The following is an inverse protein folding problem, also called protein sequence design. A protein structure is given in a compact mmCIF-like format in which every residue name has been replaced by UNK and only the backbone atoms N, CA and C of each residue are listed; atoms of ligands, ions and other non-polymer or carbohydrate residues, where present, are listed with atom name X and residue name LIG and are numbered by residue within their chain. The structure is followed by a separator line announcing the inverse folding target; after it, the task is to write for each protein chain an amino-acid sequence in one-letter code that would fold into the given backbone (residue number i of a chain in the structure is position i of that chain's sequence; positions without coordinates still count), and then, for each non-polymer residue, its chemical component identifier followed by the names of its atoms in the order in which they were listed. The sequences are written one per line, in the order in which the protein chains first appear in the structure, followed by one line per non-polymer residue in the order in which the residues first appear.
data_IF_899494143064
#
_entry.id   IF_899494143064
#
_cell.length_a   1.000
_cell.length_b   1.000
_cell.length_c   1.000
_cell.angle_alpha   90.00
_cell.angle_beta   90.00
_cell.angle_gamma   90.00
#
_symmetry.space_group_name_H-M   'P 1'
#
loop_
_entity.id
_entity.type
_entity.pdbx_description
1 polymer ?
#
# COMPACT_ATOMS: atom_id res chain seq x y z
N UNK A 1 8.96 -4.59 -3.66
CA UNK A 1 8.48 -3.43 -3.73
C UNK A 1 9.25 -2.25 -4.20
N UNK A 2 9.45 -1.52 -4.89
CA UNK A 2 9.58 0.19 -4.43
C UNK A 2 8.87 0.86 -3.88
N UNK A 3 9.43 1.86 -2.70
CA UNK A 3 8.92 2.43 -1.50
C UNK A 3 9.04 3.90 -2.10
N UNK A 4 8.23 5.05 -2.09
CA UNK A 4 8.56 6.27 -2.31
C UNK A 4 9.35 7.23 -0.85
N UNK A 5 9.24 6.06 0.10
CA UNK A 5 9.73 6.56 1.71
C UNK A 5 10.74 5.89 2.16
N UNK A 6 11.51 6.02 2.89
CA UNK A 6 12.28 5.54 4.21
C UNK A 6 12.19 6.14 5.36
N UNK A 7 10.89 5.14 6.29
CA UNK A 7 10.96 5.33 7.56
C UNK A 7 10.02 6.75 7.69
N UNK A 8 8.95 6.28 6.49
CA UNK A 8 7.88 7.44 6.75
C UNK A 8 7.20 7.41 4.95
N UNK A 9 6.09 7.86 5.21
CA UNK A 9 5.18 8.33 3.84
C UNK A 9 4.07 7.01 3.69
N UNK A 10 3.14 6.67 4.78
CA UNK A 10 2.75 5.40 4.31
C UNK A 10 1.70 6.02 3.63
N UNK A 11 0.98 7.02 3.65
CA UNK A 11 0.07 7.68 2.53
C UNK A 11 0.21 7.85 1.14
N UNK A 12 1.36 8.44 1.29
CA UNK A 12 1.52 8.35 -0.28
C UNK A 12 2.08 6.71 -1.06
N UNK A 13 2.30 5.83 -0.16
CA UNK A 13 2.08 4.87 -1.24
C UNK A 13 0.58 3.73 -1.12
N UNK A 14 -0.07 4.36 -0.21
CA UNK A 14 -1.60 3.83 -0.21
C UNK A 14 -2.12 4.59 -1.49
N UNK A 15 -2.34 6.01 -1.49
CA UNK A 15 -2.80 6.87 -2.45
C UNK A 15 -2.23 6.27 -4.21
N UNK A 16 -0.99 5.93 -4.05
CA UNK A 16 -0.40 5.01 -4.94
C UNK A 16 -1.22 3.36 -5.53
N UNK A 17 -1.37 2.83 -4.43
CA UNK A 17 -1.75 1.39 -4.59
C UNK A 17 -3.35 1.68 -4.98
N UNK A 18 -4.00 2.92 -4.73
CA UNK A 18 -5.27 2.97 -4.80
C UNK A 18 -5.92 3.18 -6.19
N UNK A 19 -5.07 4.90 -6.72
CA UNK A 19 -5.26 5.40 -7.95
C UNK A 19 -4.14 4.78 -8.83
N UNK A 20 -2.83 3.74 -8.75
CA UNK A 20 -1.80 3.73 -9.58
C UNK A 20 -1.37 5.39 -10.31
N UNK A 21 -1.35 6.25 -9.65
CA UNK A 21 -0.96 7.47 -10.23
C UNK A 21 0.52 7.73 -9.04
N UNK A 22 2.01 7.51 -9.77
CA UNK A 22 2.88 7.13 -9.12
C UNK A 22 3.49 8.47 -8.88
N UNK A 23 4.33 8.80 -7.50
CA UNK A 23 4.76 9.63 -6.75
C UNK A 23 5.48 10.62 -7.34
N UNK A 24 6.62 9.92 -8.03
CA UNK A 24 7.76 10.16 -8.76
C UNK A 24 7.29 11.11 -10.36
N UNK A 25 6.00 10.98 -10.39
CA UNK A 25 5.55 12.09 -11.62
C UNK A 25 5.26 13.34 -11.19
N UNK A 26 5.24 13.46 -9.94
CA UNK A 26 4.17 14.75 -9.10
C UNK A 26 5.54 15.64 -8.76
N UNK A 27 5.38 17.23 -8.64
CA UNK A 27 6.18 18.06 -8.51
C UNK A 27 7.05 17.68 -7.01
N UNK A 28 8.46 17.24 -6.72
CA UNK A 28 8.89 17.30 -5.64
C UNK A 28 8.68 17.81 -4.19
N UNK A 29 7.93 19.05 -4.43
CA UNK A 29 6.70 19.88 -3.56
C UNK A 29 6.02 19.09 -3.43
N UNK A 30 5.56 18.18 -3.27
CA UNK A 30 4.15 17.38 -3.19
C UNK A 30 5.40 16.41 -1.69
N UNK A 31 4.08 16.85 -0.78
CA UNK A 31 4.47 16.40 0.90
C UNK A 31 3.56 14.85 0.87
N UNK A 32 2.70 15.08 0.46
CA UNK A 32 1.83 14.18 0.69
C UNK A 32 0.13 14.47 -0.24
N UNK A 33 -0.24 13.18 -0.51
CA UNK A 33 -0.84 13.17 -1.89
C UNK A 33 -2.44 13.29 -1.40
N UNK A 34 -2.77 12.64 -0.44
CA UNK A 34 -3.86 12.52 0.15
C UNK A 34 -4.27 14.42 0.44
N UNK A 35 -3.31 15.01 0.79
CA UNK A 35 -3.58 16.37 1.12
C UNK A 35 -2.68 17.55 -0.16
N UNK A 36 -2.22 17.21 -0.72
CA UNK A 36 -1.36 18.53 -1.82
C UNK A 36 -2.38 17.98 -3.12
N UNK A 37 -2.65 16.65 -3.28
CA UNK A 37 -3.08 16.64 -4.84
C UNK A 37 -4.52 15.90 -4.63
N UNK A 38 -5.36 14.79 -4.24
CA UNK A 38 -6.43 14.57 -4.02
C UNK A 38 -7.48 15.57 -4.03
N UNK A 39 -7.09 16.01 -3.12
CA UNK A 39 -8.43 17.01 -2.68
C UNK A 39 -9.13 17.89 -3.81
N UNK A 40 -8.10 18.54 -5.26
CA UNK A 40 -8.39 19.06 -6.33
C UNK A 40 -8.87 18.35 -7.54
N UNK A 41 -8.42 16.84 -6.94
CA UNK A 41 -8.70 16.16 -8.30
C UNK A 41 -10.38 16.19 -8.55
N UNK A 42 -11.05 16.24 -9.60
CA UNK A 42 -12.63 16.26 -9.68
C UNK A 42 -12.96 14.49 -9.66
N UNK A 43 -11.94 14.11 -10.02
CA UNK A 43 -12.28 12.55 -9.91
C UNK A 43 -11.14 12.01 -10.00
N UNK A 44 -11.01 11.02 -8.74
CA UNK A 44 -9.87 9.97 -8.57
C UNK A 44 -9.59 8.74 -9.15
N UNK A 45 -9.26 7.90 -10.18
CA UNK A 45 -9.66 6.66 -10.74
C UNK A 45 -8.93 5.80 -9.36
N UNK A 46 -9.61 5.02 -9.03
CA UNK A 46 -9.22 3.92 -8.17
C UNK A 46 -9.72 2.35 -8.14
N UNK A 47 -9.46 1.75 -7.80
CA UNK A 47 -9.42 -0.05 -7.94
C UNK A 47 -10.33 0.41 -7.15
N UNK A 48 -11.03 0.46 -5.78
CA UNK A 48 -12.40 0.74 -5.33
C UNK A 48 -13.28 1.30 -5.66
N UNK A 49 -13.32 2.02 -7.14
CA UNK A 49 -14.18 2.50 -7.90
C UNK A 49 -15.05 1.08 -8.53
N UNK A 50 -14.25 -0.29 -8.88
CA UNK A 50 -15.20 -1.54 -9.26
C UNK A 50 -16.06 -1.96 -8.05
N UNK A 51 -16.18 -1.65 -7.21
CA UNK A 51 -16.84 -2.75 -6.24
C UNK A 51 -17.80 -1.55 -5.28
N UNK A 52 -19.00 -2.10 -5.00
CA UNK A 52 -20.49 -2.02 -4.74
C UNK A 52 -20.02 -1.19 -3.33
N UNK A 53 -19.36 -2.24 -2.48
CA UNK A 53 -19.26 -1.69 -0.92
C UNK A 53 -17.48 -1.77 -0.76
N UNK A 54 -17.60 -0.42 -0.24
CA UNK A 54 -15.82 0.18 0.21
C UNK A 54 -15.66 0.21 1.68
N UNK A 55 -14.71 -0.18 2.28
CA UNK A 55 -14.45 -0.39 3.53
C UNK A 55 -12.87 0.40 3.62
N UNK A 56 -12.59 0.93 4.12
CA UNK A 56 -11.29 1.33 5.08
C UNK A 56 -10.96 0.81 6.60
N UNK A 57 -9.97 0.92 7.02
CA UNK A 57 -9.30 0.27 7.92
C UNK A 57 -8.55 0.85 8.54
N UNK A 58 -8.42 1.55 9.53
CA UNK A 58 -6.63 1.99 10.27
C UNK A 58 -7.05 2.06 11.99
N UNK A 59 -6.18 1.28 12.20
CA UNK A 59 -7.01 1.62 14.21
C UNK A 59 -6.00 2.24 14.53
N UNK A 60 -5.81 3.91 13.75
CA UNK A 60 -5.33 5.20 15.07
C UNK A 60 -6.87 6.05 14.63
N UNK A 61 -6.11 7.49 14.98
CA UNK A 61 -7.13 8.28 14.21
C UNK A 61 -7.67 8.86 13.03
N UNK A 62 -8.15 8.55 11.88
CA UNK A 62 -8.92 9.01 10.75
C UNK A 62 -8.85 9.89 10.17
N UNK A 63 -8.49 11.10 10.96
CA UNK A 63 -7.78 12.05 10.02
C UNK A 63 -5.95 12.20 9.93
N UNK A 64 -5.68 11.27 10.48
CA UNK A 64 -4.06 11.58 10.19
C UNK A 64 -4.09 11.07 8.24
N UNK A 65 -3.41 12.21 8.22
CA UNK A 65 -2.97 12.32 6.38
C UNK A 65 -4.05 12.38 5.74
N UNK A 66 -5.50 12.81 6.27
CA UNK A 66 -6.01 13.51 5.44
C UNK A 66 -7.17 12.25 4.84
N UNK A 67 -6.85 11.35 5.48
CA UNK A 67 -7.56 10.06 4.86
C UNK A 67 -9.48 9.71 4.83
N UNK A 68 -9.88 10.65 6.70
CA UNK A 68 -11.23 10.67 6.52
C UNK A 68 -11.91 11.42 4.85
N UNK A 69 -11.21 12.53 4.82
CA UNK A 69 -11.69 13.28 3.51
C UNK A 69 -11.52 12.50 2.29
N UNK A 70 -10.68 11.59 2.10
CA UNK A 70 -10.15 11.06 0.80
C UNK A 70 -10.75 10.42 1.07
N UNK A 71 -11.35 9.38 1.46
CA UNK A 71 -12.25 7.69 1.78
C UNK A 71 -13.39 8.81 1.53
N UNK A 72 -14.18 9.55 2.10
CA UNK A 72 -14.95 10.24 1.94
C UNK A 72 -15.66 10.26 0.26
N UNK A 73 -14.39 10.96 0.12
CA UNK A 73 -14.46 10.98 -2.07
C UNK A 73 -14.49 10.64 -2.10
N UNK A 74 -13.80 9.10 -2.35
CA UNK A 74 -13.88 7.91 -2.93
C UNK A 74 -14.78 7.10 -3.02
N UNK A 75 -16.00 7.73 -1.81
CA UNK A 75 -17.20 6.70 -1.79
C UNK A 75 -16.62 5.73 -1.15
N UNK A 76 -16.20 5.74 -0.05
CA UNK A 76 -16.20 4.61 0.96
C UNK A 76 -17.61 4.68 2.29
N UNK A 77 -18.30 3.34 1.93
CA UNK A 77 -19.44 3.38 3.18
C UNK A 77 -19.16 3.43 4.24
N UNK A 78 -17.77 2.64 5.16
CA UNK A 78 -17.15 2.27 5.98
C UNK A 78 -15.53 3.46 6.43
N UNK A 79 -15.40 3.77 7.24
CA UNK A 79 -14.13 4.20 7.56
C UNK A 79 -13.59 3.33 9.04
N UNK A 80 -13.24 2.61 9.82
CA UNK A 80 -13.42 1.80 10.99
C UNK A 80 -11.94 2.12 11.08
N UNK A 81 -12.18 2.96 12.75
CA UNK A 81 -11.25 3.82 13.08
C UNK A 81 -11.12 3.64 14.52
N UNK A 82 -10.04 4.16 15.32
CA UNK A 82 -9.98 4.25 16.99
C UNK A 82 -10.42 5.80 17.32
N UNK A 83 -10.78 6.79 16.44
CA UNK A 83 -11.26 7.84 16.38
C UNK A 83 -11.34 8.55 15.10
N UNK A 84 -11.57 10.14 15.31
CA UNK A 84 -12.28 10.68 13.80
C UNK A 84 -13.27 10.08 12.65
N UNK A 85 -13.77 9.09 13.46
CA UNK A 85 -14.43 8.33 12.19
C UNK A 85 -15.81 8.69 12.90
N UNK A 86 -17.09 8.10 12.45
CA UNK A 86 -18.22 8.06 12.55
C UNK A 86 -18.75 6.98 13.94
N UNK A 87 -19.59 7.51 15.08
CA UNK A 87 -19.94 6.42 16.34
C UNK A 87 -20.35 4.67 15.86
N UNK A 88 -20.76 4.86 14.72
CA UNK A 88 -20.46 3.52 14.19
C UNK A 88 -19.80 2.88 14.00
N UNK A 89 -18.71 3.54 13.17
CA UNK A 89 -17.31 2.75 13.14
C UNK A 89 -16.04 3.02 13.39
N UNK A 90 -16.37 3.13 15.34
CA UNK A 90 -15.27 3.14 15.80
C UNK A 90 -14.86 1.95 16.27
N UNK A 91 -13.27 1.70 15.81
CA UNK A 91 -12.82 0.29 16.60
C UNK A 91 -13.07 0.13 18.43
N UNK A 92 -13.32 -0.38 19.06
CA UNK A 92 -13.61 -0.83 20.23
C UNK A 92 -13.21 -2.00 21.14
N UNK A 93 -12.59 -2.01 22.38
CA UNK A 93 -11.94 -3.29 22.75
C UNK A 93 -10.72 -4.15 22.32
N UNK A 94 -9.77 -3.26 21.85
CA UNK A 94 -9.04 -3.58 20.86
C UNK A 94 -7.74 -4.33 21.62
N UNK A 95 -6.98 -5.37 21.00
CA UNK A 95 -6.12 -5.71 21.30
C UNK A 95 -4.84 -5.03 20.43
N UNK A 96 -3.77 -5.00 21.86
CA UNK A 96 -2.66 -4.03 21.88
C UNK A 96 -1.04 -4.94 22.22
N UNK A 97 -0.45 -4.36 21.06
CA UNK A 97 0.97 -4.63 21.64
C UNK A 97 1.96 -3.64 21.79
N UNK A 98 2.19 -3.56 22.83
CA UNK A 98 2.95 -2.06 23.24
C UNK A 98 2.61 -0.80 23.01
N UNK A 99 1.06 -0.89 23.45
CA UNK A 99 0.66 0.15 23.11
C UNK A 99 -0.02 0.66 21.44
N UNK A 100 0.22 -0.29 20.45
CA UNK A 100 -0.44 -0.17 18.93
C UNK A 100 -1.40 -1.77 19.16
N UNK A 101 -2.36 -1.27 18.08
CA UNK A 101 -3.14 -2.37 18.12
C UNK A 101 -2.64 -3.28 17.25
N UNK A 102 -2.69 -4.47 17.77
CA UNK A 102 -2.00 -5.88 17.01
C UNK A 102 -2.37 -6.16 15.49
N UNK A 103 -1.58 -6.82 14.62
CA UNK A 103 -1.55 -6.39 13.74
C UNK A 103 -3.02 -8.39 13.57
N UNK A 104 -2.51 -8.99 14.75
CA UNK A 104 -4.11 -9.98 14.39
C UNK A 104 -5.32 -9.79 14.77
N UNK A 105 -5.51 -8.37 15.84
CA UNK A 105 -6.65 -7.91 16.27
C UNK A 105 -7.45 -6.73 14.53
N UNK A 106 -6.25 -6.48 14.31
CA UNK A 106 -6.48 -5.83 12.57
C UNK A 106 -7.04 -6.69 11.83
N UNK A 107 -6.53 -7.95 11.70
CA UNK A 107 -7.17 -9.35 10.44
C UNK A 107 -8.35 -9.50 11.30
N UNK A 108 -8.45 -9.72 12.56
CA UNK A 108 -10.09 -10.27 12.90
C UNK A 108 -10.86 -8.93 12.78
N UNK A 109 -10.48 -7.66 12.96
CA UNK A 109 -11.67 -6.83 12.23
C UNK A 109 -11.95 -6.63 10.98
N UNK A 110 -11.16 -7.25 10.02
CA UNK A 110 -11.57 -7.45 8.93
C UNK A 110 -11.86 -8.55 8.20
N UNK A 111 -11.72 -9.60 9.07
CA UNK A 111 -12.40 -11.20 9.32
C UNK A 111 -14.17 -11.09 9.34
N UNK A 112 -14.19 -9.92 10.52
CA UNK A 112 -15.83 -9.97 10.93
C UNK A 112 -16.52 -9.08 10.00
N UNK A 113 -16.30 -8.25 9.16
CA UNK A 113 -16.27 -7.39 8.15
C UNK A 113 -16.41 -7.90 6.87
N UNK A 114 -16.33 -9.25 6.38
CA UNK A 114 -16.26 -10.06 5.05
C UNK A 114 -17.51 -10.09 5.21
N UNK A 115 -18.77 -9.58 4.62
CA UNK A 115 -19.46 -10.86 3.85
C UNK A 115 -20.07 -11.73 2.78
N UNK A 116 -19.66 -13.20 2.89
CA UNK A 116 -19.59 -13.71 1.21
C UNK A 116 -20.78 -13.21 0.05
N UNK A 117 -21.53 -12.51 0.58
CA UNK A 117 -22.95 -12.58 -0.12
C UNK A 117 -22.65 -11.61 -1.60
N UNK A 118 -21.58 -10.58 -0.67
CA UNK A 118 -21.29 -9.11 -1.33
C UNK A 118 -19.86 -9.37 -2.09
N UNK A 119 -19.42 -8.71 -3.50
CA UNK A 119 -17.94 -8.12 -3.11
C UNK A 119 -17.68 -6.69 -2.65
N UNK A 120 -16.61 -6.73 -1.93
CA UNK A 120 -15.72 -5.82 -1.23
C UNK A 120 -14.56 -5.56 -1.85
N UNK A 121 -14.46 -4.06 -1.53
CA UNK A 121 -12.86 -3.48 -1.38
C UNK A 121 -12.93 -3.37 -0.35
N UNK A 122 -11.60 -3.45 0.61
CA UNK A 122 -10.44 -3.20 1.85
C UNK A 122 -9.66 -2.56 1.44
N UNK A 123 -9.37 -1.53 1.97
CA UNK A 123 -7.85 -0.67 2.11
C UNK A 123 -8.18 -0.72 3.53
N UNK A 124 -6.92 -1.25 3.81
CA UNK A 124 -6.40 -1.69 5.64
C UNK A 124 -5.16 -1.55 5.77
N UNK A 125 -4.58 -0.58 6.97
CA UNK A 125 -3.62 -0.30 7.43
C UNK A 125 -3.27 -0.49 9.06
N UNK A 126 -2.63 -1.32 9.25
CA UNK A 126 -2.03 -1.74 10.34
C UNK A 126 -0.88 -0.49 10.54
N UNK A 127 -0.97 -0.86 12.25
CA UNK A 127 0.06 0.03 13.04
C UNK A 127 0.88 -0.92 14.33
N UNK A 128 0.87 -2.12 14.47
CA UNK A 128 1.69 -2.75 15.45
C UNK A 128 3.08 -2.85 15.22
N UNK A 129 3.59 -2.30 13.80
CA UNK A 129 5.39 -2.36 13.43
C UNK A 129 5.69 -0.85 13.11
N UNK A 130 4.64 -0.01 13.86
CA UNK A 130 5.20 1.42 13.65
C UNK A 130 6.39 1.87 14.76
N UNK A 131 7.23 2.66 14.40
CA UNK A 131 8.46 3.03 15.79
C UNK A 131 7.36 3.30 16.94
N UNK A 132 8.54 3.51 18.27
CA UNK A 132 9.31 3.54 18.61
C UNK A 132 10.55 2.35 18.75
N UNK A 133 9.78 0.86 18.85
CA UNK A 133 10.39 0.12 18.91
C UNK A 133 11.50 -0.01 20.34
N UNK A 134 11.26 0.32 21.45
CA UNK A 134 11.90 0.84 22.49
C UNK A 134 11.30 -0.19 23.54
N UNK A 135 10.22 -1.25 23.33
CA UNK A 135 10.28 -2.29 23.68
C UNK A 135 9.20 -3.36 23.15
N UNK A 136 9.33 -4.78 24.05
CA UNK A 136 8.75 -5.58 23.28
C UNK A 136 7.82 -6.94 24.32
N UNK A 137 6.80 -6.38 24.12
CA UNK A 137 6.04 -7.58 25.20
C UNK A 137 4.78 -8.99 24.99
N UNK A 138 5.59 -8.78 23.56
CA UNK A 138 4.97 -10.21 22.96
C UNK A 138 5.99 -11.31 23.64
N UNK A 139 5.63 -12.50 22.92
CA UNK A 139 6.70 -14.20 23.29
C UNK A 139 7.52 -14.17 22.34
N UNK A 140 8.10 -13.72 21.26
CA UNK A 140 9.15 -13.88 20.71
C UNK A 140 10.45 -14.02 21.09
N UNK A 141 11.34 -14.90 21.02
CA UNK A 141 12.93 -14.90 21.52
C UNK A 141 13.70 -14.79 20.56
N UNK A 142 13.31 -14.02 19.77
CA UNK A 142 14.06 -13.88 18.36
C UNK A 142 15.35 -13.28 18.77
N UNK A 143 16.89 -12.99 18.71
CA UNK A 143 18.01 -12.38 18.62
C UNK A 143 18.72 -11.03 17.78
N UNK A 144 18.59 -10.31 17.20
CA UNK A 144 19.37 -9.87 16.16
C UNK A 144 20.39 -8.80 16.35
N UNK A 145 21.03 -8.70 15.77
CA UNK A 145 22.57 -7.67 15.75
C UNK A 145 22.61 -7.54 14.11
N UNK A 146 22.85 -5.71 14.17
CA UNK A 146 23.57 -5.37 12.93
C UNK A 146 24.95 -4.65 13.07
N UNK A 147 26.17 -5.15 11.92
CA UNK A 147 27.06 -4.84 11.81
C UNK A 147 27.24 -3.32 11.78
N UNK A 148 28.36 -3.09 13.45
CA UNK A 148 27.97 -1.64 13.73
C UNK A 148 27.56 -0.90 14.25
N UNK A 149 25.87 -1.39 14.87
CA UNK A 149 25.26 -1.43 15.40
C UNK A 149 25.63 -1.10 17.29
N UNK A 150 25.45 0.12 17.61
CA UNK A 150 25.17 -0.09 19.34
C UNK A 150 24.34 -1.11 19.85
N UNK A 151 24.84 -1.26 21.54
CA UNK A 151 23.58 -1.92 21.77
C UNK A 151 22.14 -1.49 21.73
N UNK A 152 22.31 -0.50 22.23
CA UNK A 152 21.16 0.64 21.98
C UNK A 152 20.29 0.34 20.64
N UNK A 153 20.79 0.76 19.71
CA UNK A 153 20.66 0.02 18.22
C UNK A 153 20.21 -1.04 17.77
N UNK A 154 20.91 -2.27 18.54
CA UNK A 154 20.62 -3.50 18.44
C UNK A 154 19.37 -4.19 19.07
N UNK A 155 18.93 -3.11 20.16
CA UNK A 155 17.94 -3.63 20.90
C UNK A 155 16.48 -2.84 20.47
N UNK A 156 16.65 -2.10 19.41
CA UNK A 156 15.52 -1.62 18.71
C UNK A 156 15.26 -2.33 17.45
N UNK A 157 16.48 -2.91 16.69
CA UNK A 157 16.36 -4.00 16.08
C UNK A 157 16.07 -5.10 16.58
N UNK A 158 16.19 -5.76 17.33
CA UNK A 158 15.67 -7.00 17.95
C UNK A 158 14.20 -7.33 18.54
N UNK A 159 13.82 -5.90 19.07
CA UNK A 159 12.55 -5.60 19.10
C UNK A 159 11.52 -5.38 18.07
N UNK A 160 12.06 -4.85 16.93
CA UNK A 160 11.26 -4.46 15.10
C UNK A 160 11.42 -5.80 15.03
N UNK A 161 12.40 -7.02 14.95
CA UNK A 161 12.59 -8.44 14.33
C UNK A 161 11.38 -9.12 15.14
N UNK A 162 11.27 -9.01 16.45
CA UNK A 162 10.24 -9.61 17.44
C UNK A 162 8.86 -9.51 16.82
N UNK A 163 8.92 -7.86 17.16
CA UNK A 163 7.23 -7.47 16.13
C UNK A 163 7.30 -8.08 14.55
N UNK A 164 8.07 -8.24 14.12
CA UNK A 164 7.69 -8.79 12.44
C UNK A 164 7.36 -10.26 12.97
N UNK A 165 8.22 -10.76 13.53
CA UNK A 165 7.83 -12.03 13.67
C UNK A 165 6.34 -12.56 14.33
N UNK A 166 5.63 -11.70 15.04
CA UNK A 166 4.62 -11.81 15.38
C UNK A 166 3.29 -11.53 14.44
N UNK A 167 3.67 -10.50 13.68
CA UNK A 167 2.78 -10.22 12.02
C UNK A 167 2.98 -11.25 11.46
N UNK A 168 4.05 -12.28 10.94
CA UNK A 168 4.19 -13.04 10.05
C UNK A 168 3.33 -14.30 10.83
N UNK A 169 3.39 -14.80 12.14
CA UNK A 169 2.32 -15.88 12.69
C UNK A 169 0.58 -15.19 12.41
N UNK A 170 0.62 -14.04 12.74
CA UNK A 170 -0.77 -13.38 11.99
C UNK A 170 -1.72 -13.17 11.16
N UNK A 171 -0.54 -13.27 10.11
CA UNK A 171 -0.54 -13.37 8.50
C UNK A 171 -0.54 -14.74 8.29
N UNK A 172 -0.36 -15.42 8.62
CA UNK A 172 -0.49 -16.98 8.15
C UNK A 172 -1.59 -17.16 8.79
N UNK A 173 -2.02 -16.79 9.77
CA UNK A 173 -3.85 -17.34 10.60
C UNK A 173 -4.54 -16.74 9.65
N UNK A 174 -4.35 -15.40 9.38
CA UNK A 174 -5.58 -14.27 8.50
C UNK A 174 -5.65 -15.17 7.40
N UNK A 175 -4.39 -15.76 6.21
CA UNK A 175 -4.74 -16.11 4.96
C UNK A 175 -5.40 -17.56 5.53
N UNK A 176 -4.88 -18.03 6.34
CA UNK A 176 -5.60 -19.83 6.72
C UNK A 176 -7.02 -19.61 6.93
N UNK A 177 -7.68 -18.39 7.82
CA UNK A 177 -9.05 -17.92 8.11
C UNK A 177 -9.96 -17.50 6.38
N UNK A 178 -8.96 -17.02 5.76
CA UNK A 178 -9.58 -16.75 4.43
C UNK A 178 -9.93 -17.63 3.19
N UNK A 179 -8.85 -18.91 3.49
CA UNK A 179 -9.23 -19.74 2.64
C UNK A 179 -10.46 -20.75 2.88
N UNK A 180 -10.90 -20.35 4.66
CA UNK A 180 -12.52 -20.77 4.74
C UNK A 180 -13.58 -20.34 4.13
N UNK A 181 -13.34 -19.12 3.57
CA UNK A 181 -14.34 -18.41 3.13
C UNK A 181 -14.73 -18.80 1.42
N UNK A 182 -16.15 -19.18 1.33
CA UNK A 182 -17.07 -19.08 0.17
C UNK A 182 -17.13 -17.91 -0.48
N UNK A 183 -16.19 -17.34 -1.06
CA UNK A 183 -16.01 -16.30 -2.22
C UNK A 183 -14.69 -16.13 -2.59
N UNK A 184 -14.37 -15.93 -3.47
CA UNK A 184 -12.78 -15.29 -4.41
C UNK A 184 -12.50 -14.23 -3.38
N UNK A 185 -11.34 -14.58 -3.05
CA UNK A 185 -10.59 -13.62 -2.41
C UNK A 185 -8.94 -13.47 -2.88
N UNK A 186 -8.36 -12.23 -2.93
CA UNK A 186 -7.28 -11.50 -3.23
C UNK A 186 -6.79 -10.27 -2.20
N UNK A 187 -5.67 -10.53 -2.05
CA UNK A 187 -4.64 -10.31 -1.18
C UNK A 187 -3.73 -9.21 -1.51
N UNK A 188 -3.62 -8.23 -1.95
CA UNK A 188 -2.18 -7.35 -2.14
C UNK A 188 -1.77 -6.79 -0.67
N UNK A 189 -0.91 -7.98 -0.26
CA UNK A 189 -0.08 -7.46 0.75
C UNK A 189 1.42 -6.70 0.79
N UNK A 190 1.83 -5.87 1.46
CA UNK A 190 3.14 -5.12 1.57
C UNK A 190 3.52 -4.36 2.24
N UNK A 191 4.86 -3.81 2.23
CA UNK A 191 5.07 -2.89 3.46
C UNK A 191 5.40 -1.69 2.63
N UNK A 192 4.87 -0.53 3.39
CA UNK A 192 4.58 0.60 2.98
C UNK A 192 6.07 1.35 3.14
N UNK A 193 7.42 1.19 3.66
CA UNK A 193 8.62 1.36 3.86
C UNK A 193 9.68 0.94 4.78
N UNK A 194 10.96 1.03 4.60
CA UNK A 194 11.71 0.50 5.70
C UNK A 194 11.42 1.04 6.85
N UNK A 195 11.78 1.01 7.81
CA UNK A 195 11.70 1.61 9.58
C UNK A 195 13.36 2.26 9.42
N UNK A 196 13.27 2.88 10.57
CA UNK A 196 14.70 3.70 10.90
C UNK A 196 15.64 3.28 11.73
N UNK A 197 14.78 1.70 12.22
CA UNK A 197 15.88 0.94 13.00
C UNK A 197 17.06 0.70 12.04
N UNK A 198 16.91 0.76 10.79
CA UNK A 198 18.49 0.71 9.52
C UNK A 198 18.69 1.54 9.63
N UNK A 199 20.32 2.47 10.42
CA UNK A 199 20.27 3.67 10.24
C UNK A 199 20.83 3.85 8.33
N UNK A 200 20.97 5.30 8.39
CA UNK A 200 21.17 5.75 6.62
C UNK A 200 22.29 5.38 6.42
N UNK A 201 23.89 4.86 7.19
CA UNK A 201 24.77 4.69 7.23
C UNK A 201 25.15 3.23 7.08
N UNK A 202 24.14 2.23 6.99
CA UNK A 202 24.02 0.91 7.16
C UNK A 202 24.86 0.24 5.89
N UNK A 203 25.56 -0.64 5.79
CA UNK A 203 26.33 -1.06 4.67
C UNK A 203 26.01 -1.53 3.97
N UNK A 204 24.53 -2.06 3.60
CA UNK A 204 23.60 -2.44 2.53
C UNK A 204 23.10 -1.39 1.36
N UNK A 205 23.01 -0.51 2.42
CA UNK A 205 22.41 0.95 1.58
C UNK A 205 23.68 1.97 1.13
N UNK A 206 24.93 1.69 1.74
CA UNK A 206 26.08 2.11 0.66
C UNK A 206 26.64 1.46 -0.52
N UNK A 207 26.54 0.18 -0.57
CA UNK A 207 26.59 -0.37 -1.59
C UNK A 207 25.14 -0.49 -2.73
N UNK A 208 24.28 -0.61 -2.48
CA UNK A 208 23.12 -0.15 -2.83
C UNK A 208 21.99 0.38 -1.95
N UNK A 209 21.87 1.83 -3.19
CA UNK A 209 20.94 2.63 -2.28
C UNK A 209 19.42 2.36 -2.64
N UNK A 210 19.20 1.71 -3.38
CA UNK A 210 17.93 1.23 -3.67
C UNK A 210 17.74 0.17 -2.78
N UNK A 211 18.35 -0.44 -2.11
CA UNK A 211 18.21 -1.61 -1.42
C UNK A 211 17.02 -0.52 0.11
N UNK A 212 17.54 0.48 0.32
CA UNK A 212 16.62 1.55 1.66
C UNK A 212 15.27 2.01 1.16
N UNK A 213 14.85 1.39 -0.09
CA UNK A 213 13.66 1.62 -0.53
C UNK A 213 12.70 0.35 -1.02
N UNK A 214 13.21 -0.77 -0.54
CA UNK A 214 12.98 -2.22 -1.25
C UNK A 214 12.17 -2.83 -0.15
N UNK A 215 10.80 -2.76 -0.08
CA UNK A 215 10.00 -3.90 0.82
C UNK A 215 9.49 -4.86 0.27
N UNK A 216 9.02 -5.97 1.17
CA UNK A 216 8.41 -6.88 0.85
C UNK A 216 6.99 -7.11 0.38
N UNK A 217 6.26 -7.72 -0.77
CA UNK A 217 5.01 -7.36 -1.36
C UNK A 217 4.26 -9.66 -1.58
N UNK A 218 3.38 -9.09 -1.52
CA UNK A 218 2.45 -10.50 -2.55
C UNK A 218 1.23 -10.15 -2.71
N UNK A 219 0.96 -10.71 -3.35
CA UNK A 219 -0.78 -11.20 -4.04
C UNK A 219 -0.99 -12.41 -4.34
N UNK A 220 -1.97 -13.17 -2.90
CA UNK A 220 -2.48 -14.11 -2.55
C UNK A 220 -3.75 -14.28 -3.07
N UNK A 221 -4.37 -14.90 -3.94
CA UNK A 221 -5.71 -15.56 -3.54
C UNK A 221 -6.30 -16.92 -3.19
N UNK A 222 -7.21 -16.67 -2.54
CA UNK A 222 -7.95 -17.90 -1.45
C UNK A 222 -7.79 -19.21 -2.69
N UNK A 223 -8.20 -18.76 -4.12
CA UNK A 223 -8.16 -19.94 -4.79
C UNK A 223 -7.00 -20.51 -5.84
N UNK A 224 -6.04 -19.71 -5.24
CA UNK A 224 -4.70 -20.06 -6.38
C UNK A 224 -4.65 -19.05 -7.36
N UNK A 225 -3.36 -18.36 -7.62
CA UNK A 225 -3.26 -17.78 -9.12
C UNK A 225 -2.85 -18.18 -10.17
N UNK A 226 -3.38 -17.41 -11.28
CA UNK A 226 -3.61 -17.82 -12.52
C UNK A 226 -1.64 -17.37 -13.07
N UNK A 227 -0.87 -16.90 -12.16
CA UNK A 227 0.20 -16.03 -12.84
C UNK A 227 1.19 -15.82 -11.24
N UNK A 228 2.21 -16.46 -11.23
CA UNK A 228 2.85 -16.32 -9.63
C UNK A 228 4.24 -15.90 -10.32
N UNK A 229 4.07 -15.17 -11.66
CA UNK A 229 4.90 -14.00 -11.95
C UNK A 229 6.25 -13.24 -10.60
N UNK A 230 7.47 -13.12 -10.36
CA UNK A 230 7.99 -12.78 -9.09
C UNK A 230 8.99 -11.60 -10.00
N UNK A 231 8.28 -10.65 -9.73
CA UNK A 231 9.05 -9.12 -10.54
C UNK A 231 9.14 -7.59 -9.47
N UNK A 232 10.07 -7.03 -9.38
CA UNK A 232 10.04 -5.87 -8.99
C UNK A 232 8.79 -4.96 -9.04
N UNK A 233 8.17 -4.33 -8.60
CA UNK A 233 7.17 -3.49 -8.90
C UNK A 233 6.75 -2.49 -7.69
N UNK A 234 6.40 -1.46 -7.88
CA UNK A 234 6.27 0.17 -7.29
C UNK A 234 4.69 0.00 -6.41
N UNK A 235 4.30 0.37 -5.74
CA UNK A 235 2.86 0.34 -5.38
C UNK A 235 2.16 1.20 -5.99
N UNK A 236 2.66 1.85 -7.31
CA UNK A 236 1.77 2.38 -8.32
C UNK A 236 1.23 1.06 -9.07
N UNK A 237 1.92 -0.22 -9.05
CA UNK A 237 1.76 -1.26 -10.02
C UNK A 237 0.76 -2.36 -9.60
N UNK A 238 0.13 -1.84 -8.36
CA UNK A 238 -0.15 -3.44 -8.04
C UNK A 238 -1.10 -3.37 -8.69
N UNK A 239 -2.30 -2.69 -8.83
CA UNK A 239 -3.47 -2.94 -9.25
C UNK A 239 -3.36 -3.91 -10.73
N UNK A 240 -2.34 -3.29 -11.88
CA UNK A 240 -2.15 -3.75 -12.77
C UNK A 240 -1.82 -5.39 -12.85
N UNK A 241 -0.88 -5.46 -11.25
CA UNK A 241 -0.23 -7.09 -10.95
C UNK A 241 -1.20 -7.54 -10.54
N UNK A 242 -2.23 -6.93 -10.06
CA UNK A 242 -3.86 -7.91 -9.13
C UNK A 242 -4.53 -8.58 -10.78
N UNK A 243 -4.89 -7.63 -11.50
CA UNK A 243 -5.83 -8.20 -12.21
C UNK A 243 -5.21 -9.52 -12.96
N UNK A 244 -3.45 -9.09 -13.37
CA UNK A 244 -3.08 -10.55 -13.72
C UNK A 244 -2.98 -11.75 -13.06
N UNK A 245 -2.84 -11.66 -11.55
CA UNK A 245 -2.80 -12.68 -10.75
C UNK A 245 -3.94 -13.40 -10.67
N UNK A 246 -5.00 -12.63 -10.81
CA UNK A 246 -6.26 -13.00 -11.01
C UNK A 246 -7.32 -13.30 -12.60
N UNK A 247 -6.65 -13.00 -13.25
CA UNK A 247 -7.05 -13.21 -14.99
C UNK A 247 -7.84 -12.52 -15.22
N UNK A 248 -8.26 -10.71 -14.26
CA UNK A 248 -9.47 -10.57 -14.98
C UNK A 248 -8.98 -9.24 -16.31
N UNK A 249 -10.52 -8.71 -16.37
CA UNK A 249 -10.36 -7.73 -17.93
C UNK A 249 -9.38 -6.42 -16.73
N UNK A 250 -9.71 -5.72 -18.37
CA UNK A 250 -8.52 -4.33 -17.72
C UNK A 250 -9.24 -2.79 -18.70
N UNK A 251 -9.27 -2.02 -17.82
CA UNK A 251 -10.06 -1.04 -18.72
C UNK A 251 -8.87 -0.29 -19.59
N UNK A 252 -8.82 0.72 -20.33
CA UNK A 252 -7.75 1.61 -20.99
C UNK A 252 -6.91 1.88 -19.77
N UNK A 253 -7.25 2.27 -18.93
CA UNK A 253 -6.57 2.80 -17.79
C UNK A 253 -5.32 1.98 -17.43
N UNK A 254 -6.09 0.37 -17.18
CA UNK A 254 -5.38 -0.22 -16.46
C UNK A 254 -4.03 -1.06 -17.39
N UNK A 255 -4.90 -0.71 -18.68
CA UNK A 255 -3.92 -1.39 -19.83
C UNK A 255 -2.73 -0.30 -19.99
N UNK A 256 -2.65 1.11 -20.11
CA UNK A 256 -1.79 1.93 -19.57
C UNK A 256 -1.17 1.50 -18.40
N UNK A 257 -1.91 1.22 -17.49
CA UNK A 257 -0.39 1.02 -16.29
C UNK A 257 0.12 -0.06 -16.20
N UNK A 258 -0.79 -1.14 -16.76
CA UNK A 258 0.14 -2.83 -17.39
C UNK A 258 1.09 -2.46 -18.23
N UNK A 259 1.20 -1.60 -19.02
CA UNK A 259 2.50 -1.36 -19.91
C UNK A 259 3.19 -0.58 -19.09
N UNK A 260 3.43 0.51 -18.66
CA UNK A 260 3.84 1.13 -17.48
C UNK A 260 5.02 -0.66 -16.56
N UNK A 261 3.63 -0.84 -16.34
CA UNK A 261 4.31 -1.76 -15.09
C UNK A 261 5.42 -3.00 -15.99
N UNK A 262 5.13 -3.25 -16.92
CA UNK A 262 5.98 -4.51 -17.35
C UNK A 262 6.88 -3.56 -18.05
N UNK A 263 7.18 -2.32 -19.01
CA UNK A 263 8.19 -1.89 -19.61
C UNK A 263 9.40 -1.09 -18.78
N UNK A 264 8.51 -0.48 -18.08
CA UNK A 264 9.38 0.70 -17.24
C UNK A 264 10.08 0.14 -16.00
N UNK A 265 11.29 0.28 -15.61
CA UNK A 265 11.93 -0.49 -14.36
C UNK A 265 11.11 -0.12 -12.87
N UNK A 266 10.62 -0.62 -11.80
CA UNK A 266 10.07 -0.16 -10.92
C UNK A 266 10.64 0.73 -10.45
N UNK A 267 12.13 0.70 -10.11
CA UNK A 267 12.55 1.51 -9.19
C UNK A 267 12.50 2.78 -10.20
N UNK A 268 12.13 3.43 -11.41
CA UNK A 268 11.48 4.47 -11.33
C UNK A 268 11.21 5.15 -10.67
N UNK A 269 10.31 4.20 -9.60
CA UNK A 269 9.36 4.91 -8.92
C UNK A 269 9.19 4.96 -7.49
N UNK A 270 11.16 5.77 -7.18
CA UNK A 270 11.62 5.53 -6.14
C UNK A 270 12.11 7.11 -5.84
N UNK A 271 12.44 7.34 -4.62
CA UNK A 271 13.49 8.85 -4.57
C UNK A 271 14.63 8.77 -5.37
N UNK A 272 15.58 7.60 -5.52
CA UNK A 272 16.05 7.55 -6.80
C UNK A 272 15.64 7.46 -7.75
N UNK A 273 14.49 8.00 -8.72
CA UNK A 273 14.25 7.96 -10.06
C UNK A 273 15.16 8.60 -11.00
N UNK A 274 15.88 9.85 -10.42
CA UNK A 274 17.00 10.25 -11.07
C UNK A 274 17.89 8.77 -11.67
N UNK A 275 18.55 8.61 -10.97
CA UNK A 275 20.00 7.42 -11.32
C UNK A 275 18.88 6.37 -11.84
N UNK A 276 17.96 6.18 -12.15
CA UNK A 276 17.37 4.87 -13.43
C UNK A 276 17.13 6.04 -14.41
N UNK A 277 18.40 5.02 -15.99
CA UNK A 277 17.87 5.97 -17.25
C UNK A 277 17.22 5.09 -17.81
N UNK A 278 16.01 5.36 -18.70
CA UNK A 278 14.79 4.74 -19.49
C UNK A 278 15.53 4.80 -21.45
N UNK A 279 15.00 4.03 -21.73
CA UNK A 279 15.47 3.75 -23.07
C UNK A 279 14.73 4.62 -23.64
N UNK A 280 14.55 4.64 -25.06
CA UNK A 280 13.72 5.73 -25.57
C UNK A 280 11.88 5.23 -26.00
N UNK A 281 11.78 3.87 -25.87
CA UNK A 281 10.54 2.99 -25.54
C UNK A 281 9.78 3.42 -24.24
N UNK A 282 10.85 2.85 -23.18
CA UNK A 282 10.25 3.15 -21.36
C UNK A 282 10.10 4.74 -21.44
N UNK A 283 10.60 5.75 -22.07
CA UNK A 283 10.17 7.09 -21.39
C UNK A 283 8.93 7.51 -22.65
N UNK A 284 8.66 6.75 -23.60
CA UNK A 284 7.69 7.17 -23.97
C UNK A 284 6.85 6.19 -23.46
N UNK A 285 6.83 5.21 -23.13
CA UNK A 285 5.56 5.12 -22.01
C UNK A 285 4.97 5.65 -20.48
N UNK A 286 6.24 5.95 -20.19
CA UNK A 286 5.86 6.89 -18.69
C UNK A 286 5.49 8.47 -19.44
N UNK A 287 5.82 8.83 -20.37
CA UNK A 287 5.40 10.39 -21.15
C UNK A 287 3.78 9.54 -21.31
N UNK A 288 3.27 8.84 -21.69
CA UNK A 288 2.02 8.77 -22.04
C UNK A 288 1.24 8.51 -20.54
N UNK A 289 1.60 7.88 -19.34
CA UNK A 289 1.03 8.15 -18.14
C UNK A 289 1.30 9.78 -17.81
N UNK A 290 1.99 10.18 -17.78
CA UNK A 290 2.34 11.36 -17.46
C UNK A 290 1.54 12.26 -17.54
N UNK A 291 0.77 11.86 -19.12
CA UNK A 291 -0.08 13.06 -19.89
C UNK A 291 -1.90 12.43 -19.16
N UNK A 292 -1.40 11.23 -18.96
CA UNK A 292 -3.00 11.42 -18.19
C UNK A 292 -3.07 11.59 -17.06
N UNK A 293 -1.63 11.19 -15.97
CA UNK A 293 -1.78 11.81 -14.58
C UNK A 293 -1.54 13.36 -14.33
N UNK A 294 -0.95 14.32 -14.92
CA UNK A 294 -1.51 15.78 -15.82
C UNK A 294 -2.81 16.17 -15.85
N UNK A 295 -3.91 15.20 -16.48
CA UNK A 295 -4.68 16.11 -17.29
C UNK A 295 -5.82 15.69 -16.20
N UNK A 296 -5.60 14.61 -15.09
CA UNK A 296 -6.48 14.40 -13.86
C UNK A 296 -6.17 14.93 -12.93
N UNK A 297 -5.16 15.77 -12.54
CA UNK A 297 -4.51 16.29 -11.37
C UNK A 297 -4.69 17.92 -11.56
N UNK A 298 -3.59 18.54 -12.35
CA UNK A 298 -3.72 19.70 -12.66
C UNK A 298 -3.89 20.45 -14.17
N UNK A 299 -4.09 19.40 -15.21
CA UNK A 299 -4.46 19.36 -16.14
C UNK A 299 -5.99 20.64 -16.89
N UNK A 300 -6.85 19.84 -17.89
CA UNK A 300 -8.11 20.18 -18.29
C UNK A 300 -8.65 19.23 -18.32
N UNK A 301 -8.69 17.97 -17.44
CA UNK A 301 -9.65 17.07 -17.40
C UNK A 301 -10.36 16.58 -18.62
N UNK A 302 -9.96 16.62 -19.79
CA UNK A 302 -10.28 16.33 -20.89
C UNK A 302 -10.84 14.66 -20.61
N UNK A 303 -10.39 14.00 -19.51
CA UNK A 303 -10.61 12.34 -19.17
C UNK A 303 -11.59 12.82 -17.91
N UNK A 304 -12.85 12.60 -18.20
CA UNK A 304 -14.05 12.07 -17.34
C UNK A 304 -14.29 11.29 -16.80
N UNK A 305 -14.75 11.32 -15.14
CA UNK A 305 -15.64 10.10 -14.64
C UNK A 305 -16.24 8.59 -15.91
N UNK A 306 -17.23 9.37 -16.29
CA UNK A 306 -17.56 8.32 -17.16
C UNK A 306 -17.00 8.42 -18.62
N UNK A 307 -15.85 8.44 -18.73
CA UNK A 307 -15.20 8.52 -20.19
C UNK A 307 -14.81 6.57 -19.73
N UNK A 308 -14.75 6.06 -21.36
CA UNK A 308 -14.64 4.93 -21.51
C UNK A 308 -13.30 4.18 -21.17
N UNK A 309 -12.10 5.47 -21.27
CA UNK A 309 -10.90 4.97 -20.45
C UNK A 309 -10.73 4.43 -18.87
N UNK A 310 -12.38 4.75 -18.34
CA UNK A 310 -11.72 4.13 -16.83
C UNK A 310 -12.75 3.12 -16.65
N UNK A 311 -13.18 2.60 -18.20
CA UNK A 311 -14.70 0.83 -17.80
C UNK A 311 -13.96 0.06 -18.42
N UNK A 312 -14.47 -1.11 -17.91
CA UNK A 312 -14.62 -2.50 -18.49
C UNK A 312 -15.48 -2.33 -19.51
N UNK A 313 -14.73 -2.71 -20.12
CA UNK A 313 -15.33 -3.41 -21.34
C UNK A 313 -15.80 -4.69 -21.22
N UNK A 314 -17.37 -4.75 -21.37
CA UNK A 314 -18.66 -5.36 -21.07
C UNK A 314 -18.36 -6.98 -21.58
#
# INVERSE_FOLDING_TARGET
MYSNGFAGGTANMEAQTLSGLPKVNFSSNISTINSDVFPSMPFIPSISNYFPEKIALHPENATNYNRNSIYNKLGFDHFYALSGTDKADLLTDQETLDGKVSDAQTYRDVLDKIDPSKSQFFSVLTMQNHMPYTSYSGSSTITASGEGYSEAQNQLLENYVRKISDTDKATKEFLTELEKIDKKITLVFYGDHLSNVFPSDYAGFKEDPLNAYKTDYFIWTNKGNTTDKQVDLSSATFTPALFEATGSKVSPYYALLSDVMWEVPAAYNSPLSSTVTLTEEQSKRMEDLKLVQYDLTSGKHYLKEDSPFFKLEK
#
